data_IF_042450536228
#
_entry.id   IF_042450536228
#
_cell.length_a   1.000
_cell.length_b   1.000
_cell.length_c   1.000
_cell.angle_alpha   90.00
_cell.angle_beta   90.00
_cell.angle_gamma   90.00
#
_symmetry.space_group_name_H-M   'P 1'
#
loop_
_entity.id
_entity.type
_entity.pdbx_description
1 polymer ?
#
# COMPACT_ATOMS: atom_id res chain seq x y z
N UNK A 1 -3.26 -30.51 42.89
CA UNK A 1 -3.01 -28.87 42.02
C UNK A 1 -4.53 -28.13 42.33
N UNK A 2 -4.33 -26.72 43.12
CA UNK A 2 -5.61 -26.20 43.04
C UNK A 2 -6.53 -25.47 42.10
N UNK A 3 -7.54 -25.58 42.20
CA UNK A 3 -8.37 -25.27 40.54
C UNK A 3 -7.68 -23.57 40.27
N UNK A 4 -7.67 -23.00 41.02
CA UNK A 4 -6.82 -21.98 40.95
C UNK A 4 -5.73 -21.86 40.17
N UNK A 5 -4.72 -23.07 40.67
CA UNK A 5 -3.43 -22.75 39.66
C UNK A 5 -3.82 -23.79 38.00
N UNK A 6 -4.85 -24.70 38.39
CA UNK A 6 -5.07 -24.91 36.52
C UNK A 6 -5.89 -23.98 36.17
N UNK A 7 -6.33 -22.81 36.19
CA UNK A 7 -7.35 -21.88 35.72
C UNK A 7 -5.81 -20.96 34.81
N UNK A 8 -5.35 -21.01 35.93
CA UNK A 8 -3.77 -20.22 35.71
C UNK A 8 -2.89 -20.75 34.45
N UNK A 9 -2.82 -21.73 34.54
CA UNK A 9 -2.06 -22.81 33.17
C UNK A 9 -3.18 -22.31 32.29
N UNK A 10 -3.93 -22.96 31.88
CA UNK A 10 -4.78 -23.11 30.91
C UNK A 10 -5.04 -21.51 30.48
N UNK A 11 -5.00 -20.30 31.47
CA UNK A 11 -5.11 -18.78 31.01
C UNK A 11 -3.42 -18.34 30.44
N UNK A 12 -2.38 -19.07 30.54
CA UNK A 12 -1.42 -18.93 30.19
C UNK A 12 -0.90 -19.73 28.49
N UNK A 13 -1.58 -20.88 28.15
CA UNK A 13 -1.56 -21.69 27.15
C UNK A 13 -2.59 -21.08 26.33
N UNK A 14 -4.06 -20.26 26.09
CA UNK A 14 -4.52 -20.13 25.69
C UNK A 14 -4.39 -18.55 25.35
N UNK A 15 -3.50 -17.68 25.89
CA UNK A 15 -3.14 -16.04 25.59
C UNK A 15 -2.26 -16.25 24.32
N UNK A 16 -1.21 -16.55 24.35
CA UNK A 16 -0.67 -16.86 23.08
C UNK A 16 -1.31 -17.84 22.20
N UNK A 17 -2.30 -18.24 22.10
CA UNK A 17 -3.21 -18.52 21.20
C UNK A 17 -4.17 -18.16 20.04
N UNK A 18 -4.74 -17.28 21.33
CA UNK A 18 -5.60 -16.18 21.29
C UNK A 18 -5.01 -14.89 20.07
N UNK A 19 -3.84 -14.26 20.79
CA UNK A 19 -3.02 -13.48 20.09
C UNK A 19 -2.33 -13.97 18.93
N UNK A 20 -1.90 -15.20 18.50
CA UNK A 20 -1.50 -15.97 16.98
C UNK A 20 -2.55 -15.77 16.23
N UNK A 21 -4.01 -16.11 16.64
CA UNK A 21 -5.18 -15.87 15.97
C UNK A 21 -5.76 -14.41 15.65
N UNK A 22 -5.20 -13.68 16.65
CA UNK A 22 -5.92 -11.95 16.25
C UNK A 22 -4.79 -11.13 15.53
N UNK A 23 -2.96 -11.85 15.10
CA UNK A 23 -2.52 -11.55 14.23
C UNK A 23 -2.85 -11.09 12.71
N UNK A 24 -2.95 -9.86 12.50
CA UNK A 24 -3.09 -9.45 11.25
C UNK A 24 -2.61 -10.71 10.11
N UNK A 25 -3.31 -11.09 9.37
CA UNK A 25 -2.33 -11.65 8.11
C UNK A 25 -1.55 -10.69 6.98
N UNK A 26 -0.50 -11.04 6.72
CA UNK A 26 0.06 -10.51 5.94
C UNK A 26 -0.58 -10.03 4.67
N UNK A 27 -1.75 -10.58 4.04
CA UNK A 27 -3.12 -9.88 3.14
C UNK A 27 -3.41 -8.97 3.59
N UNK A 28 -3.89 -9.37 4.57
CA UNK A 28 -4.68 -7.81 5.57
C UNK A 28 -3.50 -6.36 5.61
N UNK A 29 -2.34 -6.85 6.27
CA UNK A 29 -1.22 -5.93 5.85
C UNK A 29 -0.63 -5.15 4.88
N UNK A 30 -1.38 -5.88 3.59
CA UNK A 30 -0.93 -5.34 2.63
C UNK A 30 -1.82 -4.75 1.85
N UNK A 31 -2.97 -5.28 2.08
CA UNK A 31 -4.29 -4.16 2.20
C UNK A 31 -4.50 -2.93 2.55
N UNK A 32 -4.02 -2.76 4.01
CA UNK A 32 -4.04 -1.98 4.99
C UNK A 32 -3.17 -1.13 3.94
N UNK A 33 -2.10 -1.40 3.69
CA UNK A 33 -0.91 -0.71 3.19
C UNK A 33 -1.53 0.49 2.26
N UNK A 34 -2.09 -0.35 0.71
CA UNK A 34 -2.59 0.37 -0.37
C UNK A 34 -3.82 1.31 0.35
N UNK A 35 -4.63 1.23 1.47
CA UNK A 35 -5.43 1.90 1.80
C UNK A 35 -4.79 3.08 2.57
N UNK A 36 -3.99 3.25 3.48
CA UNK A 36 -3.58 3.97 3.66
C UNK A 36 -2.32 4.89 2.78
N UNK A 37 -1.72 3.88 2.08
CA UNK A 37 -1.51 4.84 0.92
C UNK A 37 -1.90 5.58 -0.07
N UNK A 38 -2.95 4.93 -0.57
CA UNK A 38 -4.18 5.92 -0.95
C UNK A 38 -4.60 7.02 -0.65
N UNK A 39 -4.97 7.09 0.72
CA UNK A 39 -5.26 8.30 1.55
C UNK A 39 -4.05 9.03 1.64
N UNK A 40 -2.70 9.20 2.15
CA UNK A 40 -1.62 9.82 2.32
C UNK A 40 -1.62 10.64 0.93
N UNK A 41 -1.90 9.76 -0.35
CA UNK A 41 -1.55 10.75 -1.50
C UNK A 41 -2.77 11.53 -1.79
N UNK A 42 -4.28 11.52 -1.42
CA UNK A 42 -5.59 12.16 -1.48
C UNK A 42 -4.82 13.29 -0.78
N UNK A 43 -4.29 12.98 0.15
CA UNK A 43 -4.08 14.34 1.29
C UNK A 43 -2.54 15.01 1.18
N UNK A 44 -2.01 14.62 0.17
CA UNK A 44 -0.67 15.18 -0.52
C UNK A 44 0.55 14.85 0.94
N UNK A 45 0.02 14.34 1.43
CA UNK A 45 1.33 13.89 2.96
C UNK A 45 2.06 12.54 2.18
N UNK A 46 3.34 13.55 1.63
CA UNK A 46 4.74 13.03 0.73
C UNK A 46 5.42 11.96 1.77
N UNK A 47 5.72 12.20 3.17
CA UNK A 47 6.36 11.62 4.08
C UNK A 47 5.46 10.31 4.29
N UNK A 48 4.15 10.03 4.60
CA UNK A 48 3.22 9.18 4.80
C UNK A 48 2.99 8.27 3.64
N UNK A 49 3.17 8.87 2.31
CA UNK A 49 3.50 7.58 1.22
C UNK A 49 4.47 7.57 1.38
N UNK A 50 5.67 8.17 1.63
CA UNK A 50 7.14 7.17 1.28
C UNK A 50 7.26 6.17 2.45
N UNK A 51 6.64 6.28 3.50
CA UNK A 51 7.08 5.72 4.51
C UNK A 51 5.68 4.27 4.00
N UNK A 52 5.33 4.34 2.95
CA UNK A 52 5.11 2.78 1.92
C UNK A 52 6.00 2.31 1.28
N UNK A 53 7.03 2.60 1.10
CA UNK A 53 8.03 2.54 -0.40
C UNK A 53 9.51 2.03 0.33
N UNK A 54 9.91 1.01 -0.03
CA UNK A 54 11.30 0.68 0.34
C UNK A 54 12.56 1.60 -0.33
N UNK A 55 13.73 1.83 0.38
CA UNK A 55 14.58 2.41 0.11
C UNK A 55 15.45 1.99 -0.95
N UNK A 56 14.73 0.10 -1.29
CA UNK A 56 15.21 -0.34 -2.36
C UNK A 56 14.73 -0.26 -3.24
N UNK A 57 13.53 0.81 -3.46
CA UNK A 57 12.41 1.17 -4.65
C UNK A 57 13.43 1.32 -6.01
N UNK A 58 12.89 0.64 -7.21
CA UNK A 58 12.90 0.66 -8.82
C UNK A 58 12.17 0.49 -9.57
N UNK A 59 11.71 1.38 -10.26
CA UNK A 59 10.47 0.48 -10.99
C UNK A 59 11.39 0.14 -12.18
N UNK A 60 10.34 -0.32 -13.24
CA UNK A 60 10.37 -0.55 -14.84
C UNK A 60 11.01 0.33 -15.71
N UNK A 61 10.94 1.40 -15.32
CA UNK A 61 11.73 2.48 -15.89
C UNK A 61 13.42 2.64 -14.88
N UNK A 62 13.31 2.17 -14.03
CA UNK A 62 14.85 2.92 -13.14
C UNK A 62 14.27 3.66 -12.22
N UNK A 63 13.06 3.82 -12.04
CA UNK A 63 13.18 5.44 -11.39
C UNK A 63 12.94 4.92 -9.72
N UNK A 64 14.04 5.84 -8.85
CA UNK A 64 14.66 5.17 -7.27
C UNK A 64 13.78 6.16 -6.72
N UNK A 65 14.22 5.11 -5.42
CA UNK A 65 13.53 5.88 -4.16
C UNK A 65 13.29 7.08 -3.97
N UNK A 66 14.20 8.00 -4.15
CA UNK A 66 15.01 9.06 -4.28
C UNK A 66 14.00 10.41 -5.86
N UNK A 67 14.09 9.64 -6.42
CA UNK A 67 13.22 10.38 -7.55
C UNK A 67 11.77 10.38 -7.77
N UNK A 68 11.16 9.18 -6.94
CA UNK A 68 9.79 9.09 -6.47
C UNK A 68 9.51 9.94 -5.74
N UNK A 69 10.33 10.49 -4.63
CA UNK A 69 10.02 11.11 -3.72
C UNK A 69 9.94 12.81 -4.42
N UNK A 70 10.73 12.85 -5.22
CA UNK A 70 11.01 13.86 -6.27
C UNK A 70 9.86 14.95 -6.66
N UNK A 71 9.46 13.41 -7.37
CA UNK A 71 8.29 13.46 -8.54
C UNK A 71 6.85 13.61 -7.79
N UNK A 72 6.72 12.74 -6.69
CA UNK A 72 5.81 13.34 -6.15
C UNK A 72 5.37 13.96 -5.33
N UNK A 73 6.78 14.67 -4.83
CA UNK A 73 6.78 15.97 -4.26
C UNK A 73 6.10 17.21 -5.42
N UNK A 74 6.32 17.28 -7.10
CA UNK A 74 5.91 17.72 -8.13
C UNK A 74 4.70 17.65 -8.24
N UNK A 75 4.37 16.28 -8.37
CA UNK A 75 2.74 16.07 -8.36
C UNK A 75 1.69 16.69 -7.55
N UNK A 76 1.91 16.92 -6.16
CA UNK A 76 1.46 17.61 -4.77
C UNK A 76 1.44 18.95 -5.42
N UNK A 77 2.24 19.83 -5.96
CA UNK A 77 2.47 20.96 -6.18
C UNK A 77 1.54 21.27 -7.38
N UNK A 78 1.68 20.64 -8.18
CA UNK A 78 0.70 20.84 -9.23
C UNK A 78 -0.95 20.24 -9.25
N UNK A 79 -0.97 19.25 -8.99
CA UNK A 79 -2.06 19.04 -8.79
C UNK A 79 -2.94 19.30 -7.29
N UNK A 80 -4.35 19.35 -7.50
CA UNK A 80 -4.92 19.82 -6.57
C UNK A 80 -6.49 18.60 -6.18
N UNK A 81 -6.86 18.37 -5.09
CA UNK A 81 -8.15 17.59 -4.68
C UNK A 81 -7.73 16.48 -5.25
N UNK A 82 -6.94 15.76 -5.33
CA UNK A 82 -6.65 14.55 -6.08
C UNK A 82 -7.71 13.22 -5.36
N UNK A 83 -8.17 12.24 -5.95
CA UNK A 83 -9.13 11.20 -5.50
C UNK A 83 -8.27 9.78 -6.40
N UNK A 84 -8.13 9.14 -5.52
CA UNK A 84 -7.68 7.79 -6.01
C UNK A 84 -8.66 6.32 -5.71
N UNK A 85 -9.02 5.87 -6.72
CA UNK A 85 -9.98 4.69 -6.35
C UNK A 85 -9.22 3.42 -7.31
N UNK A 86 -9.32 2.91 -6.22
CA UNK A 86 -8.98 1.52 -7.19
C UNK A 86 -9.67 -0.07 -6.92
N UNK A 87 -9.74 -0.72 -7.76
CA UNK A 87 -10.30 -2.04 -7.68
C UNK A 87 -9.73 -3.21 -7.66
N UNK A 88 -10.61 -4.47 -8.20
CA UNK A 88 -9.68 -5.75 -8.36
C UNK A 88 -8.34 -5.92 -7.96
N UNK A 89 -8.32 -5.82 -6.36
CA UNK A 89 -6.76 -5.84 -5.63
C UNK A 89 -7.08 -7.44 -5.70
N UNK A 90 -5.53 -7.70 -6.39
CA UNK A 90 -5.54 -9.42 -5.97
C UNK A 90 -3.62 -9.42 -5.55
N UNK A 91 -3.64 -9.87 -4.31
CA UNK A 91 -2.84 -9.58 -3.93
C UNK A 91 -2.60 -11.41 -2.88
N UNK A 92 -0.63 -11.96 -3.52
CA UNK A 92 -0.39 -13.01 -3.63
C UNK A 92 1.08 -12.97 -2.90
N UNK A 93 1.27 -13.68 -1.70
CA UNK A 93 1.81 -13.45 -0.40
C UNK A 93 2.75 -15.10 -0.69
N UNK A 94 4.44 -14.86 -1.18
CA UNK A 94 4.96 -15.70 -0.64
C UNK A 94 6.46 -15.06 0.34
N UNK A 95 6.18 -16.26 1.50
CA UNK A 95 6.97 -15.59 2.45
C UNK A 95 7.38 -13.85 2.78
N UNK A 96 8.24 -13.69 2.06
CA UNK A 96 8.85 -12.45 2.49
C UNK A 96 8.35 -11.51 1.57
N UNK A 97 8.14 -11.93 0.44
CA UNK A 97 7.74 -11.31 -0.42
C UNK A 97 6.27 -11.27 -1.24
N UNK A 98 5.95 -10.32 -2.20
CA UNK A 98 4.47 -10.30 -2.16
C UNK A 98 4.38 -9.82 -3.75
N UNK A 99 2.91 -9.75 -4.40
CA UNK A 99 2.87 -9.02 -5.64
C UNK A 99 1.32 -8.68 -5.30
N UNK A 100 1.13 -7.25 -5.75
CA UNK A 100 -0.39 -6.96 -5.87
C UNK A 100 -0.56 -6.56 -7.06
N UNK A 101 -1.75 -6.53 -7.55
CA UNK A 101 -2.14 -6.25 -8.94
C UNK A 101 -3.84 -5.57 -8.61
N UNK A 102 -3.56 -4.34 -9.67
CA UNK A 102 -4.96 -3.49 -9.58
C UNK A 102 -5.15 -2.61 -10.12
N UNK A 103 -6.63 -2.43 -10.53
CA UNK A 103 -7.52 -1.09 -11.61
C UNK A 103 -7.31 0.29 -10.71
N UNK A 104 -6.12 0.78 -11.25
CA UNK A 104 -6.58 2.04 -10.61
C UNK A 104 -6.98 3.31 -11.70
N UNK A 105 -7.57 4.33 -10.99
CA UNK A 105 -8.01 5.61 -11.56
C UNK A 105 -7.29 6.75 -10.66
N UNK A 106 -7.15 7.82 -11.01
CA UNK A 106 -6.42 8.89 -10.85
C UNK A 106 -7.42 10.16 -11.16
N UNK A 107 -8.29 10.72 -10.08
CA UNK A 107 -9.21 12.05 -10.29
C UNK A 107 -8.39 13.23 -9.68
N UNK A 108 -8.86 14.45 -10.67
CA UNK A 108 -7.98 15.73 -9.88
C UNK A 108 -9.68 16.59 -10.27
N UNK A 109 -9.32 17.26 -9.40
CA UNK A 109 -10.60 18.52 -9.42
C UNK A 109 -9.79 20.03 -9.65
N UNK A 110 -10.17 20.77 -10.45
CA UNK A 110 -9.62 21.95 -10.84
C UNK A 110 -10.84 22.95 -10.58
N UNK A 111 -10.85 23.59 -9.56
CA UNK A 111 -12.23 24.56 -9.44
C UNK A 111 -13.17 23.46 -9.66
N UNK A 112 -14.17 23.73 -10.49
CA UNK A 112 -15.71 23.25 -10.51
C UNK A 112 -15.16 21.94 -11.63
N UNK A 113 -14.26 21.54 -12.34
CA UNK A 113 -14.16 20.68 -13.42
C UNK A 113 -13.68 20.05 -12.59
N UNK A 114 -13.47 18.60 -13.10
CA UNK A 114 -13.39 17.39 -12.31
C UNK A 114 -13.05 16.30 -13.79
N UNK A 115 -11.85 15.67 -13.57
CA UNK A 115 -11.48 14.77 -15.21
C UNK A 115 -10.20 13.76 -14.14
N UNK A 116 -10.33 12.81 -15.42
CA UNK A 116 -9.80 11.62 -15.22
C UNK A 116 -7.92 12.20 -15.15
N UNK A 117 -7.05 11.96 -14.67
CA UNK A 117 -5.56 12.16 -14.46
C UNK A 117 -5.31 10.39 -15.45
N UNK A 118 -5.45 9.92 -14.88
CA UNK A 118 -5.03 8.26 -14.72
C UNK A 118 -5.99 7.00 -15.09
N UNK A 119 -5.66 6.76 -15.90
CA UNK A 119 -7.38 5.80 -16.89
C UNK A 119 -8.80 6.89 -16.45
N UNK A 120 -9.68 6.09 -17.16
CA UNK A 120 -11.04 6.40 -17.39
C UNK A 120 -11.80 5.74 -16.59
N UNK A 121 -13.68 5.92 -16.60
CA UNK A 121 -14.21 4.42 -15.80
C UNK A 121 -14.14 3.31 -17.19
N UNK A 122 -14.30 3.87 -18.15
CA UNK A 122 -14.10 2.35 -19.33
C UNK A 122 -12.38 1.91 -19.18
N UNK A 123 -11.80 2.52 -18.78
CA UNK A 123 -10.95 1.75 -18.94
C UNK A 123 -9.36 2.48 -18.02
N UNK A 124 -9.72 1.74 -16.33
CA UNK A 124 -8.60 1.77 -15.32
C UNK A 124 -7.18 1.79 -15.59
N UNK A 125 -6.09 1.55 -14.86
CA UNK A 125 -5.01 1.38 -15.60
C UNK A 125 -4.44 0.54 -14.90
N UNK A 126 -4.07 -0.63 -15.38
CA UNK A 126 -3.62 -1.86 -14.49
C UNK A 126 -2.63 -1.79 -13.99
N UNK A 127 -2.00 -1.99 -12.64
CA UNK A 127 -0.85 -1.28 -11.77
C UNK A 127 -0.32 -2.91 -11.42
N UNK A 128 0.67 -3.31 -11.11
CA UNK A 128 1.52 -4.44 -10.52
C UNK A 128 2.59 -4.17 -9.63
N UNK A 129 2.12 -4.25 -8.08
CA UNK A 129 3.77 -3.49 -7.25
C UNK A 129 4.22 -5.01 -6.57
N UNK A 130 5.30 -4.70 -6.69
CA UNK A 130 5.92 -6.20 -6.07
C UNK A 130 6.34 -5.42 -4.45
N UNK A 131 5.98 -6.15 -3.29
CA UNK A 131 6.81 -5.85 -2.38
C UNK A 131 7.51 -6.85 -1.35
N UNK A 132 8.18 -6.07 -0.14
CA UNK A 132 9.19 -7.01 0.16
C UNK A 132 8.59 -6.52 1.95
N UNK A 133 8.74 -7.50 2.78
CA UNK A 133 8.49 -7.67 3.96
C UNK A 133 10.09 -7.49 4.64
N UNK A 134 10.31 -5.80 5.24
CA UNK A 134 11.90 -5.61 5.75
C UNK A 134 11.22 -5.94 7.62
N UNK A 135 11.87 -6.11 8.08
CA UNK A 135 11.48 -6.14 9.44
C UNK A 135 9.90 -7.18 9.74
N UNK A 136 9.41 -6.19 9.65
CA UNK A 136 7.75 -6.63 10.55
C UNK A 136 6.84 -5.76 9.11
N UNK A 137 7.43 -4.87 8.30
CA UNK A 137 6.92 -3.88 7.53
C UNK A 137 6.18 -4.42 6.31
N UNK A 138 5.80 -4.35 5.41
CA UNK A 138 5.93 -4.55 3.94
C UNK A 138 5.92 -3.35 3.71
N UNK A 139 6.75 -3.10 2.52
CA UNK A 139 7.41 -1.68 1.80
C UNK A 139 6.92 -2.49 0.21
N UNK A 140 7.00 -1.20 -0.46
CA UNK A 140 6.46 -1.55 -2.42
C UNK A 140 8.04 -1.44 -2.82
N UNK A 141 8.78 -2.17 -3.37
CA UNK A 141 10.21 -2.42 -3.87
C UNK A 141 9.96 -2.25 -5.58
N UNK A 142 8.57 -2.59 -5.85
CA UNK A 142 8.45 -2.12 -7.53
C UNK A 142 6.90 -1.62 -7.73
N UNK A 143 7.16 -1.06 -8.68
CA UNK A 143 6.00 -0.31 -9.61
C UNK A 143 5.84 -1.29 -11.18
N UNK A 144 4.96 -1.58 -11.08
CA UNK A 144 4.74 -1.72 -13.48
C UNK A 144 3.70 -1.47 -13.70
N UNK A 145 3.78 -0.51 -14.90
CA UNK A 145 2.46 -0.69 -15.56
C UNK A 145 2.28 0.77 -15.29
N UNK A 146 2.77 1.39 -15.27
CA UNK A 146 2.36 3.31 -15.20
C UNK A 146 2.57 3.58 -16.72
N UNK A 147 1.54 4.73 -16.99
CA UNK A 147 1.56 5.16 -18.35
C UNK A 147 2.54 5.85 -18.90
N UNK A 148 3.49 6.25 -17.92
CA UNK A 148 4.58 7.54 -18.34
C UNK A 148 5.32 7.17 -17.41
N UNK A 149 6.58 7.96 -18.62
CA UNK A 149 8.10 7.71 -18.10
C UNK A 149 7.84 9.27 -17.55
N UNK A 150 9.06 9.36 -15.80
CA UNK A 150 9.06 10.21 -15.53
C UNK A 150 9.94 10.69 -16.26
#
# INVERSE_FOLDING_TARGET
MSKKTIALLFLFILTPIILYLLWPSDESRIKKLFKEGSRAIEKEDLDAVMSKVSFNYSDEYGLTYLYLKESMKSVFKQMSDIKIEYENLNIKVNEKTATADMDVRIIETIGNDTGYVFGDLPKPVHLKFTLEKERTKWLVTKTEGLPFKF
#
